data_IF_906704135462
#
_entry.id   IF_906704135462
#
_cell.length_a   1.000
_cell.length_b   1.000
_cell.length_c   1.000
_cell.angle_alpha   90.00
_cell.angle_beta   90.00
_cell.angle_gamma   90.00
#
_symmetry.space_group_name_H-M   'P 1'
#
loop_
_entity.id
_entity.type
_entity.pdbx_description
1 polymer ?
#
# COMPACT_ATOMS: atom_id res chain seq x y z
N UNK A 1 27.05 -16.49 -41.44
CA UNK A 1 26.39 -16.58 -40.64
C UNK A 1 25.69 -16.10 -38.89
N UNK A 2 26.73 -16.55 -38.79
CA UNK A 2 26.51 -16.38 -36.89
C UNK A 2 26.83 -14.91 -36.77
N UNK A 3 27.76 -14.36 -37.07
CA UNK A 3 28.23 -12.91 -36.32
C UNK A 3 26.88 -11.99 -36.14
N UNK A 4 26.24 -11.50 -37.13
CA UNK A 4 24.71 -10.79 -37.37
C UNK A 4 23.73 -11.54 -36.55
N UNK A 5 23.85 -13.15 -36.64
CA UNK A 5 22.33 -13.21 -35.43
C UNK A 5 22.87 -13.15 -34.63
N UNK A 6 24.01 -13.21 -33.32
CA UNK A 6 24.37 -12.89 -32.41
C UNK A 6 24.18 -11.31 -32.08
N UNK A 7 24.21 -10.80 -32.93
CA UNK A 7 24.25 -9.26 -32.78
C UNK A 7 22.47 -8.83 -32.66
N UNK A 8 21.85 -9.51 -33.67
CA UNK A 8 20.21 -9.49 -33.45
C UNK A 8 19.80 -10.00 -32.01
N UNK A 9 19.88 -10.80 -31.84
CA UNK A 9 19.83 -11.70 -30.55
C UNK A 9 20.27 -10.68 -29.16
N UNK A 10 21.14 -9.58 -29.41
CA UNK A 10 21.79 -9.10 -28.25
C UNK A 10 20.84 -7.92 -28.30
N UNK A 11 20.25 -7.34 -29.65
CA UNK A 11 19.58 -6.02 -29.29
C UNK A 11 18.16 -6.41 -28.81
N UNK A 12 17.87 -7.59 -29.01
CA UNK A 12 16.02 -8.13 -28.51
C UNK A 12 16.00 -8.10 -27.28
N UNK A 13 17.38 -8.81 -26.60
CA UNK A 13 17.29 -9.11 -25.09
C UNK A 13 17.43 -7.08 -24.45
N UNK A 14 18.45 -6.35 -24.89
CA UNK A 14 18.35 -5.59 -24.73
C UNK A 14 17.09 -4.27 -24.52
N UNK A 15 16.67 -4.61 -25.32
CA UNK A 15 15.34 -3.77 -25.41
C UNK A 15 14.17 -4.44 -24.69
N UNK A 16 14.18 -5.97 -24.88
CA UNK A 16 13.25 -6.61 -23.99
C UNK A 16 13.61 -6.24 -22.55
N UNK A 17 14.74 -6.76 -21.97
CA UNK A 17 15.04 -5.86 -21.02
C UNK A 17 14.83 -4.62 -20.47
N UNK A 18 15.43 -3.49 -20.38
CA UNK A 18 14.87 -2.13 -20.63
C UNK A 18 13.07 -2.12 -20.66
N UNK A 19 12.42 -2.52 -21.55
CA UNK A 19 11.04 -2.14 -21.70
C UNK A 19 10.69 -3.13 -20.30
N UNK A 20 11.08 -4.57 -20.04
CA UNK A 20 10.11 -5.16 -18.78
C UNK A 20 10.16 -4.07 -17.22
N UNK A 21 11.85 -3.67 -16.92
CA UNK A 21 12.26 -2.69 -16.30
C UNK A 21 11.16 -1.45 -16.01
N UNK A 22 10.45 -1.05 -17.26
CA UNK A 22 9.58 0.18 -17.35
C UNK A 22 8.43 -0.65 -16.69
N UNK A 23 8.13 -1.92 -16.91
CA UNK A 23 6.61 -2.66 -17.06
C UNK A 23 6.79 -3.01 -15.35
N UNK A 24 7.78 -3.36 -14.65
CA UNK A 24 7.64 -3.59 -13.34
C UNK A 24 7.46 -2.20 -12.74
N UNK A 25 8.51 -1.07 -13.18
CA UNK A 25 8.02 0.12 -12.49
C UNK A 25 6.74 0.64 -12.53
N UNK A 26 6.08 0.72 -13.87
CA UNK A 26 4.65 1.18 -13.75
C UNK A 26 3.65 -0.08 -12.82
N UNK A 27 3.62 -1.01 -13.09
CA UNK A 27 3.23 -1.78 -12.27
C UNK A 27 3.14 -1.77 -10.31
N UNK A 28 4.31 -1.32 -10.08
CA UNK A 28 4.97 -1.20 -8.52
C UNK A 28 4.02 0.40 -8.20
N UNK A 29 3.89 1.35 -9.23
CA UNK A 29 3.80 2.64 -8.49
C UNK A 29 1.67 2.04 -8.89
N UNK A 30 1.31 1.54 -9.29
CA UNK A 30 -0.16 1.41 -9.73
C UNK A 30 -0.59 0.65 -8.42
N UNK A 31 0.65 -0.30 -7.86
CA UNK A 31 -0.10 -1.44 -6.84
C UNK A 31 0.04 -0.56 -5.59
N UNK A 32 0.66 0.40 -5.44
CA UNK A 32 1.02 1.64 -4.33
C UNK A 32 -0.01 2.45 -4.21
N UNK A 33 -0.50 3.19 -5.38
CA UNK A 33 -1.90 3.46 -5.80
C UNK A 33 -3.68 2.87 -5.04
N UNK A 34 -3.22 1.92 -5.38
CA UNK A 34 -4.26 0.68 -4.92
C UNK A 34 -4.06 -0.03 -3.54
N UNK A 35 -3.08 0.00 -3.14
CA UNK A 35 -2.72 0.02 -1.54
C UNK A 35 -3.63 1.41 -0.80
N UNK A 36 -3.38 2.24 -1.34
CA UNK A 36 -3.95 3.78 -0.40
C UNK A 36 -5.49 3.57 -0.59
N UNK A 37 -6.09 3.28 -1.92
CA UNK A 37 -7.41 2.84 -2.15
C UNK A 37 -8.00 1.76 -0.72
N UNK A 38 -7.32 0.84 -0.42
CA UNK A 38 -7.81 -0.51 0.35
C UNK A 38 -7.92 0.26 1.42
N UNK A 39 -6.77 0.55 2.12
CA UNK A 39 -6.41 1.20 3.04
C UNK A 39 -7.35 2.10 3.23
N UNK A 40 -7.79 3.26 2.46
CA UNK A 40 -9.14 3.99 2.91
C UNK A 40 -10.41 3.26 3.46
N UNK A 41 -10.55 2.58 2.45
CA UNK A 41 -11.64 1.25 2.32
C UNK A 41 -11.90 0.77 4.08
N UNK A 42 -10.67 -0.16 4.35
CA UNK A 42 -10.71 -0.36 5.77
C UNK A 42 -10.83 0.32 6.70
N UNK A 43 -10.57 1.60 6.49
CA UNK A 43 -10.65 2.84 7.43
C UNK A 43 -12.08 3.16 7.50
N UNK A 44 -12.75 3.44 6.78
CA UNK A 44 -14.24 3.62 6.78
C UNK A 44 -14.94 2.42 7.10
N UNK A 45 -14.56 1.57 6.78
CA UNK A 45 -15.00 0.40 7.35
C UNK A 45 -15.44 0.05 8.93
N UNK A 46 -14.07 -0.23 9.14
CA UNK A 46 -14.04 0.32 11.02
C UNK A 46 -14.68 1.46 11.92
N UNK A 47 -14.85 2.78 10.59
CA UNK A 47 -15.00 3.92 11.56
C UNK A 47 -17.03 3.41 11.42
N UNK A 48 -17.61 3.14 10.58
CA UNK A 48 -19.15 2.71 10.14
C UNK A 48 -19.24 1.19 11.75
N UNK A 49 -18.14 0.55 11.56
CA UNK A 49 -18.54 -0.71 12.22
C UNK A 49 -18.45 0.21 14.05
N UNK A 50 -17.44 1.23 14.25
CA UNK A 50 -17.19 1.50 15.67
C UNK A 50 -18.19 2.44 15.49
N UNK A 51 -19.22 3.47 14.71
CA UNK A 51 -20.36 4.33 15.14
C UNK A 51 -21.27 3.61 15.33
N UNK A 52 -21.68 2.44 14.47
CA UNK A 52 -22.54 2.14 15.24
C UNK A 52 -22.76 0.98 16.40
N UNK A 53 -21.69 0.83 17.14
CA UNK A 53 -21.40 0.15 18.42
C UNK A 53 -21.83 -0.88 18.88
N UNK A 54 -22.73 -1.73 17.90
CA UNK A 54 -22.54 -3.47 17.85
C UNK A 54 -22.43 -4.15 18.44
N UNK A 55 -21.00 -3.97 18.29
CA UNK A 55 -20.04 -5.05 18.50
C UNK A 55 -18.43 -4.65 19.07
N UNK A 56 -17.83 -5.31 19.94
CA UNK A 56 -16.70 -4.85 20.20
C UNK A 56 -15.21 -4.86 19.59
N UNK A 57 -14.50 -3.75 19.73
CA UNK A 57 -13.39 -3.65 18.71
C UNK A 57 -12.77 -5.10 18.24
N UNK A 58 -12.61 -6.23 18.75
CA UNK A 58 -11.54 -7.15 18.32
C UNK A 58 -12.29 -7.95 17.56
N UNK A 59 -13.84 -7.89 17.56
CA UNK A 59 -14.81 -8.73 16.57
C UNK A 59 -14.76 -7.63 15.17
N UNK A 60 -14.88 -6.23 15.35
CA UNK A 60 -14.74 -5.34 14.31
C UNK A 60 -13.29 -5.51 13.81
N UNK A 61 -12.52 -5.88 14.52
CA UNK A 61 -11.33 -6.18 13.30
C UNK A 61 -11.26 -7.85 12.94
N UNK A 62 -11.88 -8.52 13.88
CA UNK A 62 -11.99 -10.19 12.83
C UNK A 62 -12.69 -10.18 12.01
N UNK A 63 -13.76 -9.39 11.52
CA UNK A 63 -14.49 -9.18 10.36
C UNK A 63 -14.04 -8.82 9.64
N UNK A 64 -13.13 -7.63 9.75
CA UNK A 64 -12.34 -6.77 8.76
C UNK A 64 -11.46 -7.05 7.84
N UNK A 65 -10.60 -8.43 9.06
CA UNK A 65 -9.17 -9.29 8.76
C UNK A 65 -9.65 -10.27 7.64
N UNK A 66 -11.43 -10.71 7.79
CA UNK A 66 -11.64 -11.70 6.90
C UNK A 66 -12.39 -11.24 5.22
N UNK A 67 -12.57 -10.14 5.38
CA UNK A 67 -13.32 -9.38 3.97
C UNK A 67 -12.54 -7.81 3.33
N UNK A 68 -10.67 -7.95 4.18
CA UNK A 68 -9.91 -7.04 3.92
C UNK A 68 -9.31 -7.34 2.39
N UNK A 69 -9.06 -6.74 1.46
CA UNK A 69 -7.93 -6.90 0.44
C UNK A 69 -6.71 -7.71 1.22
N UNK A 70 -6.63 -8.95 0.44
CA UNK A 70 -5.84 -9.63 0.46
C UNK A 70 -4.13 -9.28 0.85
N UNK A 71 -3.76 -7.97 0.68
CA UNK A 71 -2.44 -7.10 1.11
C UNK A 71 -2.64 -7.33 2.96
N UNK A 72 -3.54 -6.80 3.36
CA UNK A 72 -4.59 -6.39 4.65
C UNK A 72 -4.72 -7.50 5.49
N UNK A 73 -5.15 -8.54 5.19
CA UNK A 73 -6.08 -9.39 5.54
C UNK A 73 -4.98 -9.52 6.74
N UNK A 74 -4.15 -9.98 6.40
CA UNK A 74 -3.03 -10.75 7.41
C UNK A 74 -2.61 -9.49 8.39
N UNK A 75 -2.47 -8.78 8.01
CA UNK A 75 -2.29 -7.57 9.22
C UNK A 75 -3.59 -6.92 10.05
N UNK A 76 -4.84 -7.16 10.02
CA UNK A 76 -5.57 -8.00 10.50
C UNK A 76 -5.96 -8.60 11.17
N UNK A 77 -5.77 -9.68 11.38
CA UNK A 77 -5.80 -10.93 11.52
C UNK A 77 -4.65 -10.65 12.80
N UNK A 78 -3.37 -10.46 12.37
CA UNK A 78 -2.32 -10.30 13.73
C UNK A 78 -2.93 -9.18 14.65
N UNK A 79 -3.17 -8.14 14.64
CA UNK A 79 -4.07 -7.55 15.44
C UNK A 79 -5.29 -7.60 16.31
N UNK A 80 -6.04 -8.39 15.62
CA UNK A 80 -7.27 -9.33 16.25
C UNK A 80 -6.62 -10.52 17.39
N UNK A 81 -5.72 -10.97 16.97
CA UNK A 81 -4.99 -12.37 17.64
C UNK A 81 -4.19 -11.74 19.02
N UNK A 82 -3.30 -10.81 18.79
CA UNK A 82 -2.73 -9.70 19.87
C UNK A 82 -4.06 -8.96 20.76
N UNK A 83 -5.22 -8.22 20.31
CA UNK A 83 -6.35 -7.78 21.07
C UNK A 83 -7.09 -8.99 22.00
N UNK A 84 -6.86 -10.48 21.52
CA UNK A 84 -7.15 -11.13 22.18
C UNK A 84 -6.71 -11.84 23.46
N UNK A 85 -5.30 -11.68 22.97
CA UNK A 85 -4.37 -12.59 23.66
C UNK A 85 -4.17 -11.67 25.19
N UNK A 86 -4.16 -10.28 25.38
CA UNK A 86 -3.92 -9.90 26.12
C UNK A 86 -4.71 -9.18 26.77
N UNK A 87 -5.41 -9.66 28.20
CA UNK A 87 -6.42 -8.34 28.81
C UNK A 87 -5.68 -6.94 28.84
N UNK A 88 -6.47 -6.51 28.57
CA UNK A 88 -6.43 -4.49 28.92
C UNK A 88 -5.37 -4.23 27.47
N UNK A 89 -4.92 -5.12 26.29
CA UNK A 89 -4.38 -4.81 25.24
C UNK A 89 -4.79 -3.35 25.01
N UNK A 90 -3.83 -2.86 24.75
CA UNK A 90 -3.52 -1.07 23.93
C UNK A 90 -4.00 -1.47 22.86
N UNK A 91 -4.44 -1.16 21.86
CA UNK A 91 -5.22 -1.38 20.40
C UNK A 91 -3.99 -0.75 19.79
N UNK A 92 -3.36 0.44 19.91
CA UNK A 92 -2.19 1.36 19.24
C UNK A 92 -1.29 0.41 19.57
N UNK A 93 -0.65 0.05 20.45
CA UNK A 93 0.69 -1.17 20.83
C UNK A 93 0.35 -2.53 19.81
N UNK A 94 -1.05 -2.58 19.72
CA UNK A 94 -1.39 -4.14 19.11
C UNK A 94 -0.98 -3.81 17.51
N UNK A 95 -1.74 -2.73 17.13
CA UNK A 95 -1.00 -2.50 15.60
C UNK A 95 0.11 -1.95 15.38
N UNK A 96 0.42 -1.09 16.28
CA UNK A 96 2.12 -1.06 16.05
C UNK A 96 2.93 -2.40 15.78
N UNK A 97 2.80 -2.96 17.22
CA UNK A 97 3.55 -4.64 16.52
C UNK A 97 3.04 -5.50 15.63
N UNK A 98 2.18 -5.53 15.06
CA UNK A 98 1.48 -6.29 14.25
C UNK A 98 2.41 -5.42 12.86
N UNK A 99 2.56 -3.97 12.53
CA UNK A 99 2.93 -3.09 11.57
C UNK A 99 4.40 -4.05 11.27
N UNK A 100 5.35 -3.92 12.46
CA UNK A 100 6.53 -4.36 12.49
C UNK A 100 6.71 -5.95 11.84
N UNK A 101 5.88 -6.80 12.02
CA UNK A 101 6.03 -8.23 11.31
C UNK A 101 5.24 -7.86 9.82
N UNK A 102 4.45 -7.03 9.40
CA UNK A 102 3.36 -6.91 8.46
C UNK A 102 4.44 -6.87 6.68
N UNK A 103 4.81 -7.70 5.95
CA UNK A 103 5.02 -8.28 5.42
C UNK A 103 4.79 -6.82 3.68
N UNK A 104 3.60 -6.94 4.38
CA UNK A 104 3.41 -5.31 2.95
C UNK A 104 3.28 -4.27 3.28
N UNK A 105 3.91 -4.08 4.47
CA UNK A 105 4.02 -2.53 4.76
C UNK A 105 5.09 -1.55 3.91
N UNK A 106 5.64 -2.23 3.28
CA UNK A 106 6.58 -1.79 1.69
C UNK A 106 5.61 -1.04 0.75
N UNK A 107 4.20 -1.38 0.98
CA UNK A 107 2.86 -0.55 0.15
C UNK A 107 3.34 1.04 0.22
N UNK A 108 3.39 0.87 1.64
CA UNK A 108 3.52 2.48 2.03
C UNK A 108 4.78 3.26 2.45
N UNK A 109 4.83 4.81 2.08
CA UNK A 109 6.01 5.67 2.01
C UNK A 109 6.43 6.17 3.66
N UNK A 110 7.35 6.74 4.00
CA UNK A 110 7.70 6.68 5.33
C UNK A 110 6.65 7.68 5.88
N UNK A 111 6.00 8.57 5.20
CA UNK A 111 4.78 9.45 5.56
C UNK A 111 3.74 8.63 5.73
N UNK A 112 2.98 7.60 5.07
CA UNK A 112 1.93 7.02 4.69
C UNK A 112 2.16 6.07 5.76
N UNK A 113 3.16 5.44 6.14
CA UNK A 113 3.05 4.99 6.91
C UNK A 113 3.25 4.93 8.25
N UNK A 114 3.56 6.44 8.84
CA UNK A 114 3.34 7.02 9.93
C UNK A 114 2.17 7.59 9.92
N UNK A 115 1.08 7.90 9.20
CA UNK A 115 -0.37 8.15 9.10
C UNK A 115 -0.94 6.89 9.62
N UNK A 116 -0.57 5.58 8.78
CA UNK A 116 -1.58 4.15 9.13
C UNK A 116 -0.91 3.86 10.59
N UNK A 117 0.00 4.10 11.14
CA UNK A 117 0.19 3.90 12.98
C UNK A 117 -0.37 4.82 13.67
N UNK A 118 -1.01 5.86 12.68
CA UNK A 118 -2.39 7.26 13.21
C UNK A 118 -2.95 6.20 13.91
N UNK A 119 -3.60 5.67 13.40
CA UNK A 119 -4.76 4.61 13.09
C UNK A 119 -4.89 4.05 14.46
N UNK A 120 -3.52 3.19 14.60
CA UNK A 120 -4.54 2.25 16.34
C UNK A 120 -4.13 3.54 17.19
N UNK A 121 -3.88 4.88 17.27
CA UNK A 121 -4.37 5.54 17.99
C UNK A 121 -5.96 6.23 18.21
N UNK A 122 -6.47 6.56 16.99
CA UNK A 122 -7.72 6.43 17.04
C UNK A 122 -8.17 5.23 17.54
N UNK A 123 -8.03 4.22 17.62
CA UNK A 123 -8.64 2.83 17.89
C UNK A 123 -8.67 2.82 19.43
N UNK A 124 -7.45 3.14 19.96
CA UNK A 124 -7.53 3.36 21.65
C UNK A 124 -8.63 4.29 22.23
N UNK A 125 -9.06 5.16 21.28
CA UNK A 125 -9.82 5.99 22.20
C UNK A 125 -11.17 5.84 21.94
N UNK A 126 -11.42 4.42 21.60
CA UNK A 126 -12.79 4.12 21.78
C UNK A 126 -13.84 4.65 20.49
N UNK A 127 -15.37 4.79 20.82
CA UNK A 127 -16.10 5.12 20.05
C UNK A 127 -17.00 6.31 20.81
N UNK A 128 -17.44 7.22 19.64
CA UNK A 128 -18.30 8.29 20.20
C UNK A 128 -17.60 9.79 19.40
N UNK A 129 -18.20 10.64 19.84
CA UNK A 129 -17.96 11.90 18.92
C UNK A 129 -16.56 12.30 18.83
N UNK A 130 -15.89 11.93 19.91
CA UNK A 130 -14.34 12.21 19.66
C UNK A 130 -14.00 11.49 18.35
N UNK A 131 -13.72 10.30 18.71
CA UNK A 131 -13.24 9.11 17.87
C UNK A 131 -14.11 9.41 16.20
N UNK A 132 -15.78 9.68 16.11
CA UNK A 132 -16.06 9.86 15.19
C UNK A 132 -15.21 10.94 13.99
N UNK A 133 -14.80 12.46 14.48
CA UNK A 133 -14.15 13.47 14.53
C UNK A 133 -12.71 13.25 13.85
N UNK A 134 -12.14 12.48 14.57
CA UNK A 134 -10.88 12.42 14.90
C UNK A 134 -10.79 11.20 13.01
N UNK A 135 -11.86 10.14 13.29
CA UNK A 135 -11.68 8.86 12.01
C UNK A 135 -11.94 10.01 10.43
N UNK A 136 -12.78 10.88 10.83
CA UNK A 136 -13.21 11.55 9.67
C UNK A 136 -11.53 12.71 9.14
N UNK A 137 -11.04 13.07 9.99
CA UNK A 137 -9.83 13.61 9.94
C UNK A 137 -8.44 12.96 9.30
N UNK A 138 -8.78 11.69 10.25
CA UNK A 138 -7.77 10.67 9.43
C UNK A 138 -8.34 10.06 8.18
N UNK A 139 -9.49 9.79 7.64
CA UNK A 139 -9.75 9.70 6.43
C UNK A 139 -9.36 10.68 5.11
N UNK A 140 -9.76 11.72 5.45
CA UNK A 140 -9.17 12.88 4.95
C UNK A 140 -7.75 12.60 4.80
N UNK A 141 -7.28 12.44 5.31
CA UNK A 141 -5.92 12.76 5.20
C UNK A 141 -5.22 11.52 3.97
N UNK A 142 -5.93 10.50 4.42
CA UNK A 142 -5.77 9.43 3.21
C UNK A 142 -6.49 10.09 2.17
N UNK A 143 -7.33 10.54 1.84
CA UNK A 143 -7.80 11.23 0.85
C UNK A 143 -7.15 12.06 0.20
N UNK A 144 -6.17 12.78 0.64
CA UNK A 144 -5.49 13.47 0.17
C UNK A 144 -4.10 13.15 -0.20
N UNK A 145 -3.59 12.17 0.20
CA UNK A 145 -2.21 11.12 -0.11
C UNK A 145 -2.87 10.64 -1.53
N UNK A 146 -4.07 10.25 -1.87
CA UNK A 146 -4.38 9.21 -3.05
C UNK A 146 -5.09 10.18 -4.07
N UNK A 147 -5.07 11.37 -3.68
CA UNK A 147 -5.15 12.27 -4.99
C UNK A 147 -4.08 12.92 -5.43
N UNK A 148 -3.39 13.30 -4.64
CA UNK A 148 -1.74 13.20 -5.01
C UNK A 148 -1.13 12.39 -5.45
N UNK A 149 -1.41 11.14 -4.97
CA UNK A 149 -0.73 10.07 -5.93
C UNK A 149 -1.33 9.70 -7.25
N UNK A 150 -2.55 9.77 -7.40
CA UNK A 150 -3.44 9.90 -8.90
C UNK A 150 -3.17 11.09 -9.72
N UNK A 151 -2.34 12.12 -9.28
CA UNK A 151 -2.12 13.39 -9.99
C UNK A 151 -0.85 12.99 -10.71
N UNK A 152 0.40 12.50 -9.69
CA UNK A 152 1.69 12.29 -10.14
C UNK A 152 1.44 11.29 -10.75
N UNK A 153 0.86 9.99 -10.74
CA UNK A 153 1.23 8.79 -10.93
C UNK A 153 0.99 8.43 -12.47
N UNK A 154 0.54 9.53 -13.56
CA UNK A 154 0.35 9.25 -14.70
C UNK A 154 1.77 9.69 -15.83
N UNK A 155 2.40 10.88 -14.59
CA UNK A 155 3.30 11.69 -15.07
C UNK A 155 4.52 10.43 -14.67
N UNK A 156 4.58 10.23 -13.76
CA UNK A 156 6.13 9.19 -13.11
C UNK A 156 5.98 7.95 -13.87
N UNK A 157 4.75 7.57 -14.22
CA UNK A 157 4.43 6.12 -15.10
C UNK A 157 5.13 6.84 -17.07
N UNK A 158 5.10 7.76 -17.00
CA UNK A 158 4.93 8.04 -18.15
C UNK A 158 7.02 8.42 -18.16
N UNK A 159 7.46 9.25 -17.76
CA UNK A 159 8.87 9.32 -17.44
C UNK A 159 9.43 8.03 -16.75
N UNK A 160 9.15 7.25 -16.25
CA UNK A 160 9.66 5.81 -15.98
C UNK A 160 9.84 5.05 -17.17
N UNK A 161 8.90 5.45 -18.25
CA UNK A 161 8.93 4.59 -19.76
C UNK A 161 9.75 5.03 -20.77
N UNK A 162 9.67 6.25 -20.85
CA UNK A 162 10.65 7.35 -21.19
C UNK A 162 12.02 6.80 -21.12
N UNK A 163 12.25 7.00 -19.65
CA UNK A 163 13.41 6.55 -19.30
C UNK A 163 14.50 5.50 -19.57
N UNK A 164 13.45 4.28 -19.56
CA UNK A 164 13.62 3.00 -19.96
C UNK A 164 13.97 3.04 -21.43
N UNK A 165 13.25 3.15 -22.24
CA UNK A 165 12.96 3.45 -23.84
C UNK A 165 14.22 4.21 -24.10
N UNK A 166 15.04 5.20 -23.58
CA UNK A 166 16.22 5.68 -24.02
C UNK A 166 17.17 5.19 -24.16
N UNK A 167 17.48 4.50 -22.49
CA UNK A 167 18.23 3.56 -21.88
C UNK A 167 18.79 2.56 -23.00
N UNK A 168 17.77 1.92 -23.08
CA UNK A 168 17.58 0.52 -24.33
C UNK A 168 18.06 0.82 -25.65
N UNK A 169 17.79 2.34 -25.85
CA UNK A 169 18.18 2.60 -27.50
C UNK A 169 19.71 2.93 -27.48
N UNK A 170 19.81 3.90 -26.34
CA UNK A 170 21.41 3.90 -25.82
C UNK A 170 22.09 3.07 -26.04
N UNK A 171 22.02 1.67 -24.98
CA UNK A 171 22.57 0.71 -24.56
C UNK A 171 22.60 -0.19 -25.93
N UNK A 172 21.85 -0.34 -26.73
CA UNK A 172 22.09 -1.03 -28.07
C UNK A 172 22.99 -0.41 -28.99
N UNK A 173 23.26 1.29 -29.02
CA UNK A 173 23.66 1.72 -30.05
C UNK A 173 25.29 1.55 -29.88
N UNK A 174 25.59 1.96 -28.67
CA UNK A 174 27.13 1.40 -27.51
C UNK A 174 27.76 -0.07 -27.71
N UNK A 175 26.47 -0.99 -27.84
CA UNK A 175 27.27 -2.60 -27.67
C UNK A 175 27.38 -3.14 -29.28
N UNK A 176 26.52 -2.59 -30.09
CA UNK A 176 26.09 -3.34 -31.43
C UNK A 176 26.75 -2.87 -32.38
#
# INVERSE_FOLDING_TARGET
MGKNMVRLIGVVLILLGTVGIGYDRMRQIKKHYEGLLDWRECMLKIQGDMQSLKKPLPDIIAELGHHAPEAFQTFFMQVHKELMQYENSSPKSCWKEAWKSWENREIFTKEEGQLFLECGRLLEQGSGGMFEKEAELLIERINILIQREQTEMRERIKVSMYLCATAGIFLVLILV
#
